data_IF_766842308344
#
_entry.id   IF_766842308344
#
_cell.length_a   1.000
_cell.length_b   1.000
_cell.length_c   1.000
_cell.angle_alpha   90.00
_cell.angle_beta   90.00
_cell.angle_gamma   90.00
#
_symmetry.space_group_name_H-M   'P 1'
#
loop_
_entity.id
_entity.type
_entity.pdbx_description
1 polymer ?
#
# COMPACT_ATOMS: atom_id res chain seq x y z
N UNK A 1 3.81 10.25 4.62
CA UNK A 1 4.21 9.55 5.78
C UNK A 1 5.01 10.60 6.45
N UNK A 2 4.66 10.57 7.68
CA UNK A 2 4.93 11.32 8.67
C UNK A 2 6.21 11.21 9.18
N UNK A 3 7.46 12.03 8.86
CA UNK A 3 8.41 11.46 9.94
C UNK A 3 8.59 12.58 11.05
N UNK A 4 9.06 11.63 12.10
CA UNK A 4 9.09 12.41 13.46
C UNK A 4 11.20 12.52 13.74
N UNK A 5 10.58 14.27 14.42
CA UNK A 5 11.91 15.03 14.93
C UNK A 5 11.56 15.17 16.36
N UNK A 6 12.38 14.32 16.91
CA UNK A 6 12.23 14.41 18.84
C UNK A 6 12.13 15.77 19.13
N UNK A 7 11.27 16.30 20.43
CA UNK A 7 10.43 16.02 21.05
C UNK A 7 8.59 16.29 19.80
N UNK A 8 8.29 15.11 20.68
CA UNK A 8 6.76 14.90 20.09
C UNK A 8 5.62 16.22 19.59
N UNK A 9 6.22 16.77 18.74
CA UNK A 9 5.61 18.66 18.79
C UNK A 9 5.85 19.31 16.77
N UNK A 10 6.33 17.99 16.57
CA UNK A 10 6.71 18.68 14.87
C UNK A 10 6.75 17.64 13.64
N UNK A 11 5.95 17.64 13.11
CA UNK A 11 5.35 16.58 11.85
C UNK A 11 5.70 17.13 10.11
N UNK A 12 7.12 15.95 9.86
CA UNK A 12 7.11 16.53 8.53
C UNK A 12 6.37 15.98 7.39
N UNK A 13 5.78 16.16 6.46
CA UNK A 13 4.99 15.05 5.11
C UNK A 13 5.98 14.72 4.06
N UNK A 14 6.69 13.33 4.16
CA UNK A 14 7.44 13.26 3.18
C UNK A 14 6.40 12.17 2.56
N UNK A 15 6.56 12.31 0.38
CA UNK A 15 5.37 11.91 -0.17
C UNK A 15 6.34 10.78 -0.78
N UNK A 16 5.57 10.17 -1.12
CA UNK A 16 6.63 8.62 -2.28
C UNK A 16 7.17 9.19 -2.88
N UNK A 17 8.49 9.01 -2.86
CA UNK A 17 9.29 8.80 -4.33
C UNK A 17 10.36 10.26 -3.77
N UNK A 18 10.25 10.49 -2.91
CA UNK A 18 10.37 11.77 -1.80
C UNK A 18 11.65 11.57 -1.35
N UNK A 19 12.88 12.37 -0.81
CA UNK A 19 13.59 12.17 0.02
C UNK A 19 13.53 13.56 1.17
N UNK A 20 14.27 13.32 2.27
CA UNK A 20 14.24 14.33 3.34
C UNK A 20 15.70 14.14 4.26
N UNK A 21 16.11 15.10 4.30
CA UNK A 21 16.99 15.50 5.17
C UNK A 21 17.90 15.63 6.25
N UNK A 22 17.66 15.21 7.47
CA UNK A 22 17.57 15.32 8.81
C UNK A 22 18.73 15.08 10.12
N UNK A 23 18.76 15.73 10.98
CA UNK A 23 19.58 15.56 12.07
C UNK A 23 19.03 15.12 13.24
N UNK A 24 19.14 13.75 13.50
CA UNK A 24 18.78 12.90 14.68
C UNK A 24 19.94 13.16 15.87
N UNK A 25 19.83 14.21 17.01
CA UNK A 25 20.92 14.14 18.28
C UNK A 25 22.03 15.00 16.83
N UNK A 26 22.97 14.35 16.65
CA UNK A 26 24.08 14.81 16.03
C UNK A 26 24.24 14.09 14.51
N UNK A 27 23.16 12.67 14.55
CA UNK A 27 23.42 12.20 13.42
C UNK A 27 22.67 12.61 11.89
N UNK A 28 23.36 13.11 10.94
CA UNK A 28 22.79 13.30 9.53
C UNK A 28 22.61 11.94 9.51
N UNK A 29 20.82 12.09 9.15
CA UNK A 29 19.99 11.27 8.27
C UNK A 29 19.48 11.93 7.01
N UNK A 30 19.35 10.96 6.03
CA UNK A 30 18.66 11.17 4.92
C UNK A 30 17.64 9.89 4.80
N UNK A 31 16.47 10.34 4.81
CA UNK A 31 14.95 9.65 4.40
C UNK A 31 14.60 9.75 3.66
N UNK A 32 14.14 8.18 2.73
CA UNK A 32 13.79 8.24 1.40
C UNK A 32 12.15 7.09 1.52
N UNK A 33 11.33 7.78 0.88
CA UNK A 33 9.75 7.12 0.67
C UNK A 33 9.68 6.52 -0.46
N UNK A 34 10.21 5.18 -0.63
CA UNK A 34 10.11 4.64 -1.34
C UNK A 34 8.53 3.60 -1.63
N UNK A 35 7.54 3.32 -2.89
CA UNK A 35 6.31 2.18 -3.15
C UNK A 35 6.20 1.50 -2.84
N UNK A 36 5.43 1.08 -1.54
CA UNK A 36 5.54 -0.58 -1.25
C UNK A 36 3.96 -1.44 -1.61
N UNK A 37 3.26 -1.00 -2.64
CA UNK A 37 2.43 -1.39 -3.55
C UNK A 37 1.74 -2.23 -2.46
N UNK A 38 1.15 -2.15 -1.61
CA UNK A 38 0.22 -2.80 -0.60
C UNK A 38 -1.11 -2.16 -0.17
N UNK A 39 -1.15 -0.65 -0.10
CA UNK A 39 -2.46 0.27 -0.39
C UNK A 39 -2.00 1.66 -0.18
N UNK A 40 -2.84 2.67 -0.79
CA UNK A 40 -2.94 3.99 -1.18
C UNK A 40 -2.14 4.26 -0.13
N UNK A 41 -0.66 4.80 -0.32
CA UNK A 41 0.09 5.64 0.81
C UNK A 41 1.18 5.05 1.68
N UNK A 42 0.86 3.51 1.17
CA UNK A 42 1.66 2.79 1.77
C UNK A 42 3.38 2.99 1.49
N UNK A 43 4.58 3.05 1.71
CA UNK A 43 5.33 3.17 1.61
C UNK A 43 7.06 2.46 2.54
N UNK A 44 7.88 2.24 2.16
CA UNK A 44 8.87 1.62 2.93
C UNK A 44 9.53 2.91 3.09
N UNK A 45 10.36 2.98 4.04
CA UNK A 45 11.48 3.73 4.34
C UNK A 45 12.92 3.29 4.37
N UNK A 46 13.68 4.22 3.63
CA UNK A 46 14.88 4.07 3.31
C UNK A 46 15.73 5.41 4.54
N UNK A 47 16.20 4.92 5.53
CA UNK A 47 17.52 5.06 6.12
C UNK A 47 18.84 5.43 5.83
N UNK A 48 19.58 6.40 5.52
CA UNK A 48 21.06 6.46 4.95
C UNK A 48 22.09 7.45 5.54
N UNK A 49 23.22 6.78 6.76
CA UNK A 49 23.97 7.78 7.48
C UNK A 49 25.09 7.38 7.40
N UNK A 50 26.62 8.46 7.51
CA UNK A 50 27.39 7.71 7.10
C UNK A 50 28.08 7.22 8.89
N UNK A 51 27.27 7.10 9.42
CA UNK A 51 27.20 7.04 11.17
C UNK A 51 26.92 5.43 11.08
N UNK A 52 25.62 4.85 10.41
CA UNK A 52 24.96 3.55 10.79
C UNK A 52 25.47 3.06 9.18
N UNK A 53 25.35 3.37 7.96
CA UNK A 53 25.11 2.77 6.78
C UNK A 53 23.85 3.12 6.35
N UNK A 54 23.17 1.98 5.49
CA UNK A 54 21.91 1.97 5.02
C UNK A 54 20.69 0.75 5.59
N UNK A 55 19.76 1.56 5.97
CA UNK A 55 18.53 0.60 6.97
C UNK A 55 17.46 0.74 5.91
N UNK A 56 16.60 -0.06 5.70
CA UNK A 56 15.52 -0.21 4.80
C UNK A 56 14.29 -0.80 5.73
N UNK A 57 13.22 -0.14 6.17
CA UNK A 57 11.91 -0.67 6.69
C UNK A 57 10.78 -0.68 5.75
N UNK A 58 10.59 -1.78 5.08
CA UNK A 58 9.86 -2.03 3.88
C UNK A 58 7.76 -1.50 4.64
N UNK A 59 7.66 -1.63 5.77
CA UNK A 59 6.26 -1.82 6.25
C UNK A 59 5.85 -3.03 5.47
N UNK A 60 4.12 -2.86 5.38
CA UNK A 60 3.73 -4.29 4.88
C UNK A 60 3.96 -3.58 3.66
N UNK A 61 4.14 -4.72 2.03
CA UNK A 61 4.75 -4.32 1.43
C UNK A 61 4.63 -6.01 0.63
N UNK A 62 4.26 -5.20 -0.76
CA UNK A 62 3.88 -6.71 -2.01
C UNK A 62 5.04 -6.38 -3.24
N UNK A 63 6.13 -7.53 -2.91
CA UNK A 63 7.15 -6.82 -3.97
C UNK A 63 6.37 -7.58 -4.99
N UNK A 64 6.75 -6.66 -6.35
CA UNK A 64 7.04 -7.20 -7.51
C UNK A 64 8.40 -7.24 -8.32
N UNK A 65 8.58 -7.93 -9.85
CA UNK A 65 9.67 -7.42 -10.47
C UNK A 65 10.05 -6.16 -10.91
N UNK A 66 9.29 -5.74 -11.02
CA UNK A 66 8.97 -3.70 -11.08
C UNK A 66 9.39 -2.87 -9.81
N UNK A 67 9.02 -3.09 -8.99
CA UNK A 67 8.97 -2.11 -7.72
C UNK A 67 10.43 -3.20 -7.11
N UNK A 68 11.11 -3.77 -7.09
CA UNK A 68 12.12 -4.32 -6.83
C UNK A 68 13.32 -3.69 -7.58
N UNK A 69 13.19 -3.32 -8.88
CA UNK A 69 14.17 -2.77 -10.21
C UNK A 69 13.86 -1.52 -9.16
N UNK A 70 12.75 -0.67 -9.39
CA UNK A 70 12.64 0.87 -8.48
C UNK A 70 13.61 0.90 -7.01
N UNK A 71 13.55 0.02 -6.31
CA UNK A 71 13.79 0.03 -4.86
C UNK A 71 15.60 0.28 -5.54
N UNK A 72 16.02 -0.90 -6.61
CA UNK A 72 17.36 -0.85 -6.30
C UNK A 72 17.62 0.16 -7.25
N UNK A 73 17.43 0.85 -8.51
CA UNK A 73 17.64 2.00 -9.21
C UNK A 73 17.76 3.37 -7.76
N UNK A 74 16.81 3.41 -7.02
CA UNK A 74 17.16 3.96 -5.89
C UNK A 74 18.29 3.97 -4.85
N UNK A 75 18.57 3.00 -4.70
CA UNK A 75 19.57 2.20 -3.86
C UNK A 75 20.76 2.52 -4.58
N UNK A 76 21.34 2.47 -5.75
CA UNK A 76 22.16 2.53 -6.91
C UNK A 76 22.42 4.67 -6.65
N UNK A 77 21.36 4.98 -6.89
CA UNK A 77 20.96 6.53 -7.27
C UNK A 77 22.08 6.92 -6.09
N UNK A 78 21.99 6.30 -4.84
CA UNK A 78 22.14 6.86 -3.62
C UNK A 78 23.27 6.35 -2.97
N UNK A 79 24.65 5.49 -4.07
CA UNK A 79 25.54 4.71 -3.89
C UNK A 79 25.84 3.88 -3.02
N UNK A 80 24.12 3.61 -2.27
CA UNK A 80 24.15 2.16 -2.02
C UNK A 80 23.98 1.05 -2.43
N UNK A 81 25.24 0.60 -2.08
CA UNK A 81 26.02 -0.72 -2.49
C UNK A 81 24.94 -2.37 -1.91
N UNK A 82 24.98 -1.97 -0.64
CA UNK A 82 24.05 -3.16 0.08
C UNK A 82 22.89 -2.32 1.21
N UNK A 83 22.50 -2.96 1.86
CA UNK A 83 21.68 -2.74 2.99
C UNK A 83 21.99 -3.06 4.25
N UNK A 84 23.03 -2.45 5.18
CA UNK A 84 23.23 -2.65 6.40
C UNK A 84 22.04 -3.57 7.85
N UNK A 85 21.19 -3.15 7.01
CA UNK A 85 19.72 -3.72 8.29
C UNK A 85 18.95 -3.23 6.87
N UNK A 86 18.07 -4.69 7.52
CA UNK A 86 16.39 -4.71 6.72
C UNK A 86 15.56 -5.01 7.37
N UNK A 87 14.24 -4.60 7.76
CA UNK A 87 13.20 -4.70 7.98
C UNK A 87 12.20 -4.76 7.35
N UNK A 88 12.01 -6.22 7.60
CA UNK A 88 11.03 -6.86 6.31
C UNK A 88 10.08 -7.57 6.51
N UNK A 89 8.75 -6.90 6.07
CA UNK A 89 7.60 -7.44 5.76
C UNK A 89 7.90 -9.13 5.63
N UNK A 90 7.08 -9.88 6.83
CA UNK A 90 7.22 -11.73 6.93
C UNK A 90 5.94 -12.11 6.91
N UNK A 91 4.80 -11.40 7.02
CA UNK A 91 3.38 -11.98 7.02
C UNK A 91 3.19 -13.16 6.24
N UNK A 92 4.09 -14.01 5.30
CA UNK A 92 3.83 -15.24 4.80
C UNK A 92 5.23 -15.39 4.94
N UNK A 93 6.27 -15.07 6.20
CA UNK A 93 7.32 -15.73 5.69
C UNK A 93 7.92 -16.67 6.64
N UNK A 94 6.87 -17.64 7.07
CA UNK A 94 7.14 -18.53 7.76
C UNK A 94 6.46 -19.80 7.50
N UNK A 95 5.74 -19.29 6.81
CA UNK A 95 4.61 -20.90 5.87
C UNK A 95 4.72 -20.13 4.05
N UNK A 96 5.56 -20.16 3.38
CA UNK A 96 5.62 -20.07 1.77
C UNK A 96 4.09 -20.42 1.24
N UNK A 97 3.24 -19.29 0.80
CA UNK A 97 2.09 -19.67 0.11
C UNK A 97 2.22 -19.34 -1.42
N UNK A 98 1.89 -20.24 -2.06
CA UNK A 98 1.54 -19.42 -3.69
C UNK A 98 0.10 -18.92 -3.68
N UNK A 99 0.13 -17.65 -3.67
CA UNK A 99 -1.26 -16.66 -4.11
C UNK A 99 -1.65 -16.57 -5.63
N UNK A 100 -2.46 -16.81 -6.05
CA UNK A 100 -2.93 -16.21 -7.53
C UNK A 100 -2.70 -14.57 -7.72
N UNK A 101 -2.73 -14.61 -8.73
CA UNK A 101 -2.08 -12.92 -9.13
C UNK A 101 -3.51 -12.42 -8.51
N UNK A 102 -3.81 -10.87 -8.67
CA UNK A 102 -4.76 -10.22 -8.32
C UNK A 102 -5.94 -10.28 -9.58
N UNK A 103 -5.18 -10.48 -10.71
CA UNK A 103 -5.85 -10.71 -11.97
C UNK A 103 -6.64 -12.19 -11.92
N UNK A 104 -6.08 -12.93 -11.55
CA UNK A 104 -6.59 -14.31 -12.02
C UNK A 104 -7.79 -14.38 -10.70
N UNK A 105 -7.55 -13.88 -9.13
CA UNK A 105 -8.66 -13.45 -8.09
C UNK A 105 -9.73 -12.87 -8.99
N UNK A 106 -9.46 -11.82 -9.43
CA UNK A 106 -10.62 -11.08 -9.97
C UNK A 106 -11.57 -11.89 -10.88
N UNK A 107 -11.05 -12.80 -11.81
CA UNK A 107 -11.24 -13.27 -12.76
C UNK A 107 -12.37 -14.74 -12.58
N UNK A 108 -12.04 -15.18 -11.80
CA UNK A 108 -12.45 -16.12 -10.51
C UNK A 108 -13.47 -15.62 -9.78
N UNK A 109 -13.48 -14.29 -9.40
CA UNK A 109 -14.85 -13.26 -8.44
C UNK A 109 -15.81 -13.28 -9.43
N UNK A 110 -15.29 -12.79 -10.76
CA UNK A 110 -16.27 -12.99 -11.65
C UNK A 110 -17.06 -14.00 -12.63
N UNK A 111 -16.50 -15.05 -12.29
CA UNK A 111 -16.79 -15.82 -13.35
C UNK A 111 -17.84 -16.63 -11.85
N UNK A 112 -17.56 -16.71 -10.86
CA UNK A 112 -19.04 -16.73 -9.88
C UNK A 112 -20.03 -16.16 -9.62
N UNK A 113 -19.72 -15.13 -9.57
CA UNK A 113 -20.82 -13.97 -9.92
C UNK A 113 -21.77 -14.13 -11.12
N UNK A 114 -21.24 -14.58 -12.07
CA UNK A 114 -21.64 -14.69 -13.56
C UNK A 114 -22.48 -16.03 -13.90
N UNK A 115 -21.80 -17.45 -13.06
CA UNK A 115 -22.65 -18.36 -12.60
C UNK A 115 -23.98 -18.29 -11.69
N UNK A 116 -23.90 -17.37 -10.92
CA UNK A 116 -24.81 -17.21 -10.10
C UNK A 116 -25.33 -15.96 -10.37
N UNK A 117 -26.42 -15.75 -11.15
CA UNK A 117 -27.11 -14.39 -11.31
C UNK A 117 -28.23 -14.03 -10.61
N UNK A 118 -28.71 -14.81 -9.64
CA UNK A 118 -29.54 -14.72 -8.60
C UNK A 118 -29.09 -14.41 -6.97
N UNK A 119 -27.83 -14.58 -6.87
CA UNK A 119 -27.18 -14.43 -6.21
C UNK A 119 -26.94 -12.69 -5.17
N UNK A 120 -27.85 -11.77 -5.84
CA UNK A 120 -28.05 -10.37 -5.20
C UNK A 120 -28.76 -10.02 -3.89
N UNK A 121 -28.71 -9.56 -3.20
CA UNK A 121 -27.41 -8.63 -2.77
C UNK A 121 -26.20 -9.63 -2.56
N UNK A 122 -25.32 -9.27 -2.92
CA UNK A 122 -23.48 -9.78 -2.58
C UNK A 122 -23.25 -9.02 -1.70
N UNK A 123 -22.32 -9.47 -0.67
CA UNK A 123 -22.13 -8.99 0.40
C UNK A 123 -20.92 -8.99 0.57
N UNK A 124 -19.70 -8.08 0.11
CA UNK A 124 -18.52 -8.52 0.12
C UNK A 124 -17.35 -7.46 1.32
N UNK A 125 -16.86 -8.53 1.57
CA UNK A 125 -15.84 -7.80 3.06
C UNK A 125 -14.57 -7.57 2.63
N UNK A 126 -14.20 -5.83 3.27
CA UNK A 126 -12.95 -5.69 2.25
C UNK A 126 -12.31 -4.76 3.52
N UNK A 127 -11.03 -5.03 3.32
CA UNK A 127 -10.30 -4.27 4.34
C UNK A 127 -10.42 -2.62 4.01
N UNK A 128 -9.91 -1.47 5.03
CA UNK A 128 -10.80 0.08 5.01
C UNK A 128 -9.88 0.77 3.83
N UNK A 129 -8.43 -0.02 3.56
CA UNK A 129 -8.01 0.36 1.84
C UNK A 129 -7.46 -0.92 1.83
N UNK A 130 -6.91 -0.72 0.01
CA UNK A 130 -6.18 -1.85 -0.34
C UNK A 130 -6.88 -2.86 -1.00
N UNK A 131 -8.15 -2.60 -1.46
CA UNK A 131 -9.46 -3.46 -2.02
C UNK A 131 -10.16 -3.12 -2.72
N UNK A 132 -9.87 -1.34 -3.16
CA UNK A 132 -9.93 -0.32 -4.34
C UNK A 132 -10.11 -1.09 -5.76
N UNK A 133 -9.22 -1.57 -6.19
CA UNK A 133 -8.88 -2.43 -7.40
C UNK A 133 -10.02 -3.39 -7.56
N UNK A 134 -10.37 -4.07 -6.94
CA UNK A 134 -11.79 -4.99 -6.54
C UNK A 134 -12.85 -4.98 -6.80
N UNK A 135 -13.10 -3.54 -6.55
CA UNK A 135 -14.47 -2.57 -5.94
C UNK A 135 -14.66 -2.44 -7.59
N UNK A 136 -13.22 -1.34 -7.99
CA UNK A 136 -13.51 -1.05 -9.65
C UNK A 136 -13.78 -2.23 -10.65
N UNK A 137 -12.92 -3.40 -10.30
CA UNK A 137 -13.73 -4.52 -11.12
C UNK A 137 -14.78 -4.91 -11.27
N UNK A 138 -15.44 -4.97 -10.24
CA UNK A 138 -16.52 -5.62 -9.94
C UNK A 138 -17.39 -4.70 -10.48
N UNK A 139 -17.21 -3.03 -10.23
CA UNK A 139 -18.56 -2.31 -10.46
C UNK A 139 -18.67 -2.22 -12.54
N UNK A 140 -17.14 -2.16 -12.78
CA UNK A 140 -16.66 -1.95 -14.15
C UNK A 140 -17.32 -2.98 -15.01
N UNK A 141 -17.58 -4.26 -14.71
CA UNK A 141 -17.73 -5.55 -15.52
C UNK A 141 -18.94 -6.05 -14.59
N UNK A 142 -19.91 -5.86 -13.65
CA UNK A 142 -20.85 -6.18 -13.99
C UNK A 142 -21.95 -5.23 -13.64
N UNK A 143 -21.46 -3.46 -14.09
CA UNK A 143 -22.45 -2.48 -13.82
C UNK A 143 -22.83 -2.12 -12.59
N UNK A 144 -22.56 -2.89 -11.05
CA UNK A 144 -23.19 -3.39 -10.35
C UNK A 144 -22.87 -1.71 -9.26
N UNK A 145 -24.10 -1.05 -8.74
CA UNK A 145 -24.13 -0.31 -8.03
C UNK A 145 -23.14 -1.27 -6.33
N UNK A 146 -22.27 -0.13 -6.09
CA UNK A 146 -21.32 -0.84 -4.55
C UNK A 146 -21.96 0.08 -3.58
N UNK A 147 -22.71 -0.09 -2.62
CA UNK A 147 -23.08 0.34 -1.30
C UNK A 147 -21.73 0.51 -0.75
N UNK A 148 -21.29 1.33 0.11
CA UNK A 148 -20.44 1.10 0.97
C UNK A 148 -20.90 1.55 2.89
N UNK A 149 -20.97 1.11 3.55
CA UNK A 149 -20.99 1.19 4.96
C UNK A 149 -20.85 2.37 5.55
N UNK A 150 -21.35 3.32 6.21
CA UNK A 150 -21.45 4.57 6.47
C UNK A 150 -19.73 5.00 7.59
N UNK A 151 -19.10 3.90 7.60
CA UNK A 151 -18.38 4.01 8.43
C UNK A 151 -16.99 3.56 8.10
N UNK A 152 -16.82 4.00 6.84
CA UNK A 152 -15.90 3.86 5.76
C UNK A 152 -15.46 5.04 4.92
N UNK A 153 -14.98 6.20 5.35
CA UNK A 153 -15.16 7.65 4.72
C UNK A 153 -13.82 8.04 3.37
N UNK A 154 -13.03 6.52 4.16
CA UNK A 154 -11.30 6.75 3.56
C UNK A 154 -11.26 6.09 2.52
N UNK A 155 -12.44 4.93 2.16
CA UNK A 155 -12.41 4.04 1.13
C UNK A 155 -13.64 4.51 0.01
N UNK A 156 -14.18 5.18 0.42
CA UNK A 156 -15.20 6.05 -0.84
C UNK A 156 -14.59 6.97 -1.32
N UNK A 157 -13.40 7.55 -0.50
CA UNK A 157 -12.56 8.57 -1.72
C UNK A 157 -11.43 7.38 -2.24
N UNK A 158 -11.06 6.77 -1.45
CA UNK A 158 -10.02 5.69 -2.36
C UNK A 158 -10.42 5.28 -3.80
N UNK A 159 -11.67 4.94 -3.86
CA UNK A 159 -12.13 3.76 -4.87
C UNK A 159 -12.83 5.44 -5.86
N UNK A 160 -12.44 7.07 -5.41
CA UNK A 160 -13.08 7.73 -6.33
C UNK A 160 -14.27 8.73 -6.07
N UNK A 161 -15.03 8.14 -5.10
CA UNK A 161 -15.94 9.25 -4.62
C UNK A 161 -17.93 8.46 -5.40
N UNK A 162 -17.28 8.76 -6.67
CA UNK A 162 -18.61 8.63 -7.75
C UNK A 162 -19.22 7.30 -7.38
N UNK A 163 -18.19 5.83 -7.19
CA UNK A 163 -18.86 5.13 -7.40
C UNK A 163 -19.51 4.09 -6.01
N UNK A 164 -19.86 5.50 -5.17
CA UNK A 164 -20.58 5.04 -3.95
C UNK A 164 -22.24 5.70 -3.71
N UNK A 165 -23.13 5.23 -3.76
CA UNK A 165 -23.89 5.95 -3.46
C UNK A 165 -24.49 5.31 -1.91
N UNK A 166 -24.53 6.77 -0.96
CA UNK A 166 -24.69 6.58 0.20
C UNK A 166 -26.07 5.93 0.24
N UNK A 167 -26.15 4.42 0.73
CA UNK A 167 -27.13 4.20 1.43
C UNK A 167 -28.14 5.07 2.31
N UNK A 168 -29.11 6.00 2.42
CA UNK A 168 -29.76 6.37 2.99
C UNK A 168 -30.92 5.32 3.49
N UNK A 169 -30.71 4.64 4.41
CA UNK A 169 -32.17 3.85 4.64
C UNK A 169 -33.30 4.97 5.32
N UNK A 170 -34.44 4.55 5.45
CA UNK A 170 -35.84 5.37 6.23
C UNK A 170 -35.65 5.43 7.40
#
# INVERSE_FOLDING_TARGET
VLVNHTPLVQWTCLEVGASLQLVVGSIPVKVTALPADHCPGACMLLFTSPVFGAVLATGDVRFSPELLDQVCQVLAEQGVTRLDLLHLDATFGLEPQEFPSLQLSLQQLSRLLDSNPNAYPVNICVEALGSESILRHLHSRHQAHLYLTPQQPAEATAIGGVLAEQHVTP
#
